data_IF_741716809011
#
_entry.id   IF_741716809011
#
_cell.length_a   1.000
_cell.length_b   1.000
_cell.length_c   1.000
_cell.angle_alpha   90.00
_cell.angle_beta   90.00
_cell.angle_gamma   90.00
#
_symmetry.space_group_name_H-M   'P 1'
#
loop_
_entity.id
_entity.type
_entity.pdbx_description
1 polymer ?
#
# COMPACT_ATOMS: atom_id res chain seq x y z
N UNK A 1 -34.25 13.68 -33.64
CA UNK A 1 -34.56 12.59 -32.18
C UNK A 1 -33.06 12.32 -31.21
N UNK A 2 -32.67 13.45 -30.26
CA UNK A 2 -32.06 13.13 -29.50
C UNK A 2 -32.32 12.81 -28.45
N UNK A 3 -32.24 11.58 -27.54
CA UNK A 3 -32.58 11.34 -26.07
C UNK A 3 -31.86 10.57 -25.52
N UNK A 4 -31.59 10.97 -24.96
CA UNK A 4 -31.03 9.67 -23.42
C UNK A 4 -30.07 8.82 -23.73
N UNK A 5 -28.97 9.61 -23.29
CA UNK A 5 -27.42 8.78 -22.69
C UNK A 5 -27.18 9.38 -21.09
N UNK A 6 -28.32 9.49 -20.70
CA UNK A 6 -27.99 10.52 -19.13
C UNK A 6 -27.73 9.58 -18.15
N UNK A 7 -27.80 8.09 -17.88
CA UNK A 7 -27.86 7.03 -16.86
C UNK A 7 -26.14 6.53 -16.20
N UNK A 8 -25.15 6.87 -17.27
CA UNK A 8 -23.54 6.40 -16.99
C UNK A 8 -23.15 6.76 -15.70
N UNK A 9 -23.43 8.34 -15.32
CA UNK A 9 -22.90 9.48 -14.04
C UNK A 9 -22.84 8.92 -12.84
N UNK A 10 -24.51 7.85 -12.40
CA UNK A 10 -24.68 8.44 -11.74
C UNK A 10 -24.13 6.89 -10.58
N UNK A 11 -24.33 5.69 -11.46
CA UNK A 11 -23.57 4.44 -11.00
C UNK A 11 -21.65 4.84 -10.59
N UNK A 12 -21.66 5.50 -11.74
CA UNK A 12 -19.95 5.92 -11.32
C UNK A 12 -19.55 6.31 -9.70
N UNK A 13 -20.22 7.59 -9.93
CA UNK A 13 -20.30 8.25 -8.66
C UNK A 13 -20.73 7.51 -7.69
N UNK A 14 -21.50 6.93 -7.78
CA UNK A 14 -22.30 5.73 -5.88
C UNK A 14 -20.48 5.01 -6.08
N UNK A 15 -20.19 4.27 -6.79
CA UNK A 15 -18.65 3.53 -6.64
C UNK A 15 -17.61 3.88 -6.29
N UNK A 16 -17.35 5.69 -6.36
CA UNK A 16 -16.29 6.00 -6.03
C UNK A 16 -16.97 6.36 -4.85
N UNK A 17 -17.97 6.65 -4.12
CA UNK A 17 -17.90 6.88 -3.13
C UNK A 17 -18.09 5.72 -2.16
N UNK A 18 -18.52 4.77 -2.38
CA UNK A 18 -18.64 3.71 -1.41
C UNK A 18 -17.12 3.36 -1.20
N UNK A 19 -16.30 3.16 -2.79
CA UNK A 19 -14.69 2.69 -2.16
C UNK A 19 -13.99 3.92 -1.39
N UNK A 20 -14.43 5.17 -1.26
CA UNK A 20 -14.01 5.91 -0.42
C UNK A 20 -14.03 6.05 1.27
N UNK A 21 -15.40 5.91 1.13
CA UNK A 21 -15.68 5.23 2.52
C UNK A 21 -15.25 4.18 3.23
N UNK A 22 -15.30 2.85 2.13
CA UNK A 22 -14.40 1.50 2.78
C UNK A 22 -13.58 1.61 2.85
N UNK A 23 -12.33 2.56 2.10
CA UNK A 23 -11.01 2.94 2.40
C UNK A 23 -10.71 3.13 4.20
N UNK A 24 -11.56 4.54 4.09
CA UNK A 24 -11.87 4.99 5.73
C UNK A 24 -11.94 4.05 6.61
N UNK A 25 -12.93 3.25 6.79
CA UNK A 25 -13.21 2.56 7.43
C UNK A 25 -12.51 1.33 8.21
N UNK A 26 -11.36 0.80 6.97
CA UNK A 26 -10.22 0.25 7.34
C UNK A 26 -9.34 0.78 8.41
N UNK A 27 -8.97 2.18 8.51
CA UNK A 27 -8.36 2.57 9.27
C UNK A 27 -9.07 3.51 10.54
N UNK A 28 -10.04 3.32 10.66
CA UNK A 28 -10.72 3.60 11.96
C UNK A 28 -12.08 3.02 12.88
N UNK A 29 -11.49 2.19 13.83
CA UNK A 29 -12.73 1.92 14.55
C UNK A 29 -12.84 2.97 15.69
N UNK A 30 -13.79 3.66 15.95
CA UNK A 30 -14.12 4.32 17.25
C UNK A 30 -14.92 3.14 18.26
N UNK A 31 -14.97 3.43 19.35
CA UNK A 31 -16.02 2.27 20.54
C UNK A 31 -16.58 3.62 20.51
N UNK A 32 -18.41 2.79 20.64
CA UNK A 32 -19.79 3.51 21.23
C UNK A 32 -19.88 2.90 22.54
N UNK A 33 -20.19 3.83 23.66
CA UNK A 33 -20.44 3.54 25.25
C UNK A 33 -22.29 3.51 25.20
N UNK A 34 -22.28 2.78 26.41
CA UNK A 34 -23.80 2.40 27.22
C UNK A 34 -24.69 3.72 26.75
N UNK A 35 -24.23 4.76 27.54
CA UNK A 35 -25.06 5.98 27.08
C UNK A 35 -25.70 6.41 25.70
N UNK A 36 -24.96 6.31 24.84
CA UNK A 36 -25.39 6.30 23.27
C UNK A 36 -26.57 5.91 22.88
N UNK A 37 -26.92 4.28 23.56
CA UNK A 37 -28.03 3.56 23.84
C UNK A 37 -29.19 4.11 24.27
N UNK A 38 -29.10 4.75 25.06
CA UNK A 38 -29.93 5.69 26.11
C UNK A 38 -30.31 7.33 25.22
N UNK A 39 -29.55 7.57 24.93
CA UNK A 39 -30.46 8.64 23.54
C UNK A 39 -30.83 8.47 22.41
N UNK A 40 -29.93 6.92 21.65
CA UNK A 40 -30.58 6.94 20.69
C UNK A 40 -32.32 6.85 20.92
N UNK A 41 -32.67 5.68 21.70
CA UNK A 41 -34.02 5.83 22.04
C UNK A 41 -34.89 6.48 22.09
N UNK A 42 -34.14 7.87 23.00
CA UNK A 42 -34.97 8.97 22.77
C UNK A 42 -35.10 10.29 21.64
N UNK A 43 -34.14 9.98 20.70
CA UNK A 43 -34.05 10.54 19.47
C UNK A 43 -34.29 9.57 18.05
N UNK A 44 -35.00 8.27 18.17
CA UNK A 44 -35.21 7.42 17.03
C UNK A 44 -36.49 8.13 16.15
N UNK A 45 -36.68 7.96 14.87
CA UNK A 45 -38.00 7.92 14.27
C UNK A 45 -38.35 6.62 14.21
N UNK A 46 -39.99 6.42 14.15
CA UNK A 46 -40.43 4.96 13.95
C UNK A 46 -39.75 3.95 13.41
N UNK A 47 -39.10 4.59 11.83
CA UNK A 47 -38.38 3.85 11.15
C UNK A 47 -37.15 3.31 11.52
N UNK A 48 -36.51 4.02 12.29
CA UNK A 48 -35.29 3.62 13.14
C UNK A 48 -35.11 2.83 13.85
N UNK A 49 -36.64 2.70 14.77
CA UNK A 49 -36.87 1.48 15.50
C UNK A 49 -37.21 0.35 14.83
N UNK A 50 -37.87 0.40 13.91
CA UNK A 50 -38.43 -0.73 12.95
C UNK A 50 -37.13 -1.48 12.20
N UNK A 51 -36.25 -0.54 11.95
CA UNK A 51 -34.95 -1.23 10.97
C UNK A 51 -34.24 -2.34 12.03
N UNK A 52 -34.23 -1.43 13.45
CA UNK A 52 -33.19 -2.08 14.72
C UNK A 52 -34.54 -3.11 14.90
N UNK A 53 -35.30 -3.60 15.00
CA UNK A 53 -35.93 -4.70 15.81
C UNK A 53 -35.48 -5.38 14.43
N UNK A 54 -35.64 -4.83 13.70
CA UNK A 54 -35.35 -5.97 11.93
C UNK A 54 -34.31 -6.53 12.18
N UNK A 55 -32.99 -5.91 12.32
CA UNK A 55 -31.57 -6.32 11.98
C UNK A 55 -31.21 -7.46 13.34
N UNK A 56 -32.05 -7.17 14.94
CA UNK A 56 -32.12 -8.32 16.24
C UNK A 56 -32.88 -9.69 15.43
N UNK A 57 -33.92 -9.20 15.25
CA UNK A 57 -34.75 -10.29 14.96
C UNK A 57 -34.07 -11.49 13.84
N UNK A 58 -32.70 -10.72 13.04
CA UNK A 58 -32.22 -11.46 12.00
C UNK A 58 -30.92 -11.81 12.99
N UNK A 59 -30.85 -11.75 13.99
CA UNK A 59 -29.56 -12.18 14.99
C UNK A 59 -28.28 -11.21 14.95
N UNK A 60 -28.58 -9.83 14.09
CA UNK A 60 -27.61 -8.77 14.63
C UNK A 60 -27.33 -8.29 16.07
N UNK A 61 -26.61 -7.66 16.68
CA UNK A 61 -26.32 -7.52 17.92
C UNK A 61 -26.59 -6.36 17.82
N UNK A 62 -27.10 -5.64 18.87
CA UNK A 62 -27.74 -4.03 19.02
C UNK A 62 -26.55 -3.15 18.44
N UNK A 63 -25.46 -3.36 19.78
CA UNK A 63 -24.31 -2.74 19.31
C UNK A 63 -23.92 -2.38 18.31
N UNK A 64 -23.86 -3.71 17.47
CA UNK A 64 -23.68 -3.30 15.71
C UNK A 64 -24.17 -2.98 15.20
N UNK A 65 -25.51 -2.88 14.80
CA UNK A 65 -26.13 -1.90 14.68
C UNK A 65 -26.21 -0.40 14.67
N UNK A 66 -26.15 -0.19 16.13
CA UNK A 66 -26.07 1.15 16.32
C UNK A 66 -24.68 1.61 16.09
N UNK A 67 -23.76 0.81 16.13
CA UNK A 67 -22.25 1.76 15.62
C UNK A 67 -22.61 1.61 14.28
N UNK A 68 -23.30 1.16 13.43
CA UNK A 68 -23.33 1.91 12.10
C UNK A 68 -24.28 2.19 11.29
N UNK A 69 -23.99 3.41 11.72
CA UNK A 69 -25.06 4.79 10.90
C UNK A 69 -25.91 4.28 9.46
N UNK A 70 -25.22 3.85 8.57
CA UNK A 70 -25.42 3.47 7.29
C UNK A 70 -26.32 1.94 7.58
N UNK A 71 -26.94 1.53 8.24
CA UNK A 71 -27.81 0.73 8.10
C UNK A 71 -29.60 1.15 8.02
N UNK A 72 -29.17 2.62 8.72
CA UNK A 72 -30.78 3.08 8.76
C UNK A 72 -30.76 3.68 7.70
N UNK A 73 -30.15 3.78 6.79
CA UNK A 73 -30.08 4.67 5.45
C UNK A 73 -30.38 3.97 4.74
N UNK A 74 -30.59 2.44 4.49
CA UNK A 74 -31.23 1.45 3.54
C UNK A 74 -32.29 1.15 3.35
N UNK A 75 -32.92 0.76 2.65
CA UNK A 75 -34.76 0.74 2.52
C UNK A 75 -35.08 -0.90 3.12
N UNK A 76 -36.24 -0.73 4.03
CA UNK A 76 -36.62 -2.37 4.88
C UNK A 76 -36.98 -2.78 4.06
N UNK A 77 -37.20 -3.10 2.69
CA UNK A 77 -37.49 -4.32 1.78
C UNK A 77 -35.66 -4.50 1.59
N UNK A 78 -35.04 -3.89 1.13
CA UNK A 78 -33.68 -4.22 0.87
C UNK A 78 -32.68 -4.68 2.27
N UNK A 79 -32.92 -4.08 3.29
CA UNK A 79 -32.54 -4.95 4.79
C UNK A 79 -33.02 -5.89 4.71
N UNK A 80 -34.13 -6.32 5.00
CA UNK A 80 -34.99 -7.63 5.74
C UNK A 80 -34.40 -8.99 4.22
N UNK A 81 -34.53 -8.15 3.34
CA UNK A 81 -34.89 -9.41 2.33
C UNK A 81 -33.67 -9.64 1.99
N UNK A 82 -32.08 -9.15 2.48
CA UNK A 82 -30.64 -8.90 2.52
C UNK A 82 -30.47 -9.93 3.56
N UNK A 83 -30.72 -9.88 4.63
CA UNK A 83 -30.72 -10.47 5.97
C UNK A 83 -30.99 -11.80 5.60
N UNK A 84 -31.93 -12.04 4.80
CA UNK A 84 -32.23 -13.64 4.61
C UNK A 84 -31.50 -13.97 3.97
N UNK A 85 -30.96 -13.22 3.17
CA UNK A 85 -29.99 -13.89 1.76
C UNK A 85 -28.72 -13.94 2.92
N UNK A 86 -28.10 -13.21 3.72
CA UNK A 86 -26.85 -13.72 4.64
C UNK A 86 -27.06 -14.60 5.13
N UNK A 87 -28.31 -15.00 6.17
CA UNK A 87 -28.74 -15.99 7.05
C UNK A 87 -28.13 -16.97 5.84
N UNK A 88 -28.48 -17.71 4.59
CA UNK A 88 -28.08 -18.56 4.12
C UNK A 88 -26.45 -18.95 3.45
N UNK A 89 -25.55 -17.76 3.42
CA UNK A 89 -24.73 -18.22 3.78
C UNK A 89 -23.67 -18.99 4.77
N UNK A 90 -24.93 -19.53 6.10
CA UNK A 90 -24.16 -20.17 7.00
C UNK A 90 -23.18 -19.36 8.30
N UNK A 91 -23.78 -18.09 8.30
CA UNK A 91 -22.65 -17.62 9.15
C UNK A 91 -22.36 -18.27 10.49
N UNK A 92 -21.67 -17.86 11.28
CA UNK A 92 -21.20 -18.64 12.68
C UNK A 92 -21.95 -17.35 13.29
N UNK A 93 -21.59 -16.26 13.35
CA UNK A 93 -22.51 -14.54 13.59
C UNK A 93 -23.06 -13.98 12.61
N UNK A 94 -24.13 -13.54 12.54
CA UNK A 94 -24.54 -12.26 11.60
C UNK A 94 -24.31 -11.07 11.90
N UNK A 95 -23.28 -10.95 12.37
CA UNK A 95 -22.47 -9.74 13.19
C UNK A 95 -21.21 -10.29 11.78
N UNK A 96 -20.69 -10.74 11.59
CA UNK A 96 -19.91 -11.01 10.31
C UNK A 96 -20.22 -10.44 9.19
N UNK A 97 -21.40 -10.56 8.68
CA UNK A 97 -21.59 -10.81 7.45
C UNK A 97 -22.41 -9.38 6.91
N UNK A 98 -23.17 -8.85 8.09
CA UNK A 98 -23.85 -7.97 8.02
C UNK A 98 -23.23 -6.62 6.98
N UNK A 99 -22.09 -5.96 6.30
CA UNK A 99 -21.29 -5.27 6.21
C UNK A 99 -22.06 -5.33 4.42
N UNK A 100 -21.94 -6.63 4.39
CA UNK A 100 -22.24 -7.17 2.88
C UNK A 100 -23.51 -6.66 1.88
N UNK A 101 -24.66 -6.01 3.01
CA UNK A 101 -25.82 -5.50 3.16
C UNK A 101 -26.13 -4.46 1.78
N UNK A 102 -24.71 -3.85 1.93
CA UNK A 102 -23.83 -2.16 1.71
C UNK A 102 -23.91 -3.22 -0.53
N UNK A 103 -24.02 -4.33 -0.49
CA UNK A 103 -24.45 -4.80 -1.98
C UNK A 103 -25.43 -4.16 -2.57
N UNK A 104 -25.74 -3.89 -3.77
CA UNK A 104 -26.80 -4.28 -4.54
C UNK A 104 -27.62 -5.63 -4.45
N UNK A 105 -29.16 -5.34 -4.45
CA UNK A 105 -29.85 -6.74 -4.36
C UNK A 105 -29.60 -7.57 -5.08
N UNK A 106 -29.42 -7.32 -6.40
CA UNK A 106 -28.89 -8.43 -7.69
C UNK A 106 -27.83 -8.97 -7.01
N UNK A 107 -27.19 -8.46 -7.10
CA UNK A 107 -25.81 -8.88 -6.38
C UNK A 107 -25.89 -9.63 -4.91
N UNK A 108 -26.04 -9.48 -4.13
CA UNK A 108 -26.61 -10.55 -2.92
C UNK A 108 -26.93 -11.53 -3.78
N UNK A 109 -28.10 -11.86 -4.19
CA UNK A 109 -28.96 -12.69 -4.42
C UNK A 109 -27.83 -13.68 -5.91
N UNK A 110 -27.31 -13.05 -6.49
CA UNK A 110 -26.31 -13.76 -7.64
C UNK A 110 -25.50 -14.52 -6.64
N UNK A 111 -24.38 -13.58 -5.36
CA UNK A 111 -23.45 -14.07 -4.97
C UNK A 111 -23.85 -15.06 -3.78
N UNK A 112 -25.23 -14.91 -3.21
CA UNK A 112 -26.08 -16.33 -2.09
C UNK A 112 -26.11 -17.35 -2.81
N UNK A 113 -26.33 -17.49 -4.25
CA UNK A 113 -25.99 -18.78 -4.79
C UNK A 113 -25.07 -19.16 -4.79
N UNK A 114 -23.82 -18.61 -5.89
CA UNK A 114 -22.58 -19.42 -5.95
C UNK A 114 -21.86 -19.34 -4.69
N UNK A 115 -22.08 -18.57 -3.28
CA UNK A 115 -21.96 -19.25 -2.34
C UNK A 115 -22.00 -21.10 -1.89
N UNK A 116 -23.76 -20.65 -2.05
CA UNK A 116 -24.17 -22.05 -1.52
C UNK A 116 -23.53 -23.10 -2.61
N UNK A 117 -23.93 -22.79 -4.16
CA UNK A 117 -22.75 -23.80 -4.87
C UNK A 117 -21.29 -24.21 -4.61
N UNK A 118 -20.46 -22.89 -4.19
CA UNK A 118 -19.22 -23.46 -3.59
C UNK A 118 -18.86 -24.10 -2.20
N UNK A 119 -20.05 -23.61 -1.23
CA UNK A 119 -20.03 -24.52 0.23
C UNK A 119 -19.03 -25.89 0.15
N UNK A 120 -19.45 -27.01 -1.01
CA UNK A 120 -18.61 -27.99 -0.41
C UNK A 120 -17.30 -28.00 -0.97
N UNK A 121 -16.64 -27.10 -1.16
CA UNK A 121 -15.43 -27.16 -1.80
C UNK A 121 -14.69 -25.77 -0.84
N UNK A 122 -15.17 -24.75 -1.12
CA UNK A 122 -14.74 -23.36 0.15
C UNK A 122 -14.47 -24.09 1.14
N UNK A 123 -13.54 -24.25 1.97
CA UNK A 123 -13.45 -24.38 3.01
C UNK A 123 -13.63 -23.59 4.41
N UNK A 124 -14.16 -24.10 5.29
CA UNK A 124 -15.46 -23.39 6.31
C UNK A 124 -16.76 -23.12 5.40
N UNK A 125 -17.35 -23.21 4.48
CA UNK A 125 -18.34 -23.43 3.31
C UNK A 125 -18.80 -22.16 2.95
N UNK A 126 -18.07 -21.03 2.98
CA UNK A 126 -17.97 -19.71 2.42
C UNK A 126 -16.34 -18.92 2.65
N UNK A 127 -16.31 -18.50 1.42
CA UNK A 127 -15.27 -17.52 0.80
C UNK A 127 -14.72 -16.40 1.84
N UNK A 128 -16.01 -16.14 2.93
CA UNK A 128 -15.60 -14.88 3.92
C UNK A 128 -14.46 -15.54 5.07
N UNK A 129 -15.08 -16.42 5.76
CA UNK A 129 -14.25 -17.15 6.75
C UNK A 129 -12.84 -18.35 6.16
N UNK A 130 -13.10 -18.70 5.08
CA UNK A 130 -12.22 -19.08 4.04
C UNK A 130 -10.69 -17.93 4.07
N UNK A 131 -11.17 -16.48 3.86
CA UNK A 131 -9.93 -15.79 3.94
C UNK A 131 -9.52 -14.79 5.02
N UNK A 132 -10.70 -15.38 6.22
CA UNK A 132 -10.61 -14.87 7.90
C UNK A 132 -9.27 -15.87 8.34
N UNK A 133 -10.05 -16.93 7.72
CA UNK A 133 -8.65 -17.88 8.22
C UNK A 133 -7.11 -18.22 7.37
N UNK A 134 -7.22 -17.76 6.69
CA UNK A 134 -5.98 -17.75 6.14
C UNK A 134 -5.43 -16.76 6.25
N UNK A 135 -6.00 -15.61 6.11
CA UNK A 135 -5.11 -14.05 6.52
C UNK A 135 -5.20 -13.53 7.98
N UNK A 136 -5.49 -14.31 9.00
CA UNK A 136 -6.05 -14.31 10.33
C UNK A 136 -6.37 -12.61 10.35
N UNK A 137 -7.81 -12.95 9.46
CA UNK A 137 -8.85 -11.25 9.47
C UNK A 137 -9.97 -11.62 10.89
N UNK A 138 -10.40 -10.56 10.75
CA UNK A 138 -11.90 -10.63 11.46
C UNK A 138 -12.76 -10.89 9.59
N UNK A 139 -13.79 -11.76 10.40
CA UNK A 139 -14.83 -11.74 8.90
C UNK A 139 -15.44 -10.75 8.74
N UNK A 140 -15.59 -9.55 9.54
CA UNK A 140 -16.43 -8.16 8.82
C UNK A 140 -15.02 -7.32 8.05
N UNK A 141 -13.61 -7.36 8.66
CA UNK A 141 -13.00 -6.82 7.50
C UNK A 141 -12.51 -7.45 6.28
N UNK A 142 -12.93 -8.63 6.13
CA UNK A 142 -12.85 -9.93 4.69
C UNK A 142 -13.69 -9.41 4.27
N UNK A 143 -15.26 -8.83 4.69
CA UNK A 143 -16.64 -8.47 3.81
C UNK A 143 -15.85 -7.06 3.36
N UNK A 144 -15.79 -6.37 4.07
CA UNK A 144 -14.89 -4.88 3.26
C UNK A 144 -13.83 -5.03 1.97
N UNK A 145 -13.06 -6.15 2.60
CA UNK A 145 -11.60 -6.69 1.44
C UNK A 145 -12.44 -7.22 0.45
N UNK A 146 -13.69 -8.21 -0.01
CA UNK A 146 -14.25 -8.54 -0.44
C UNK A 146 -14.94 -7.92 -1.45
N UNK A 147 -15.50 -6.88 -0.88
CA UNK A 147 -16.69 -5.52 -1.56
C UNK A 147 -15.28 -4.56 -2.42
N UNK A 148 -14.21 -4.55 -1.77
CA UNK A 148 -13.47 -3.58 -2.91
C UNK A 148 -12.73 -4.11 -3.48
N UNK A 149 -12.37 -5.56 -3.58
CA UNK A 149 -12.01 -6.43 -4.65
C UNK A 149 -12.81 -7.54 -5.38
N UNK A 150 -14.27 -7.10 -5.73
CA UNK A 150 -15.17 -7.99 -6.25
C UNK A 150 -15.12 -9.03 -6.82
N UNK A 151 -13.95 -9.22 -7.54
CA UNK A 151 -13.10 -10.24 -8.46
C UNK A 151 -13.39 -11.45 -7.33
N UNK A 152 -13.02 -11.22 -6.23
CA UNK A 152 -12.67 -12.47 -4.97
C UNK A 152 -13.94 -13.40 -5.08
N UNK A 153 -14.98 -12.57 -4.91
CA UNK A 153 -16.12 -13.27 -4.59
C UNK A 153 -16.51 -13.93 -6.12
N UNK A 154 -16.48 -13.52 -6.86
CA UNK A 154 -16.55 -14.79 -8.24
C UNK A 154 -15.40 -15.11 -8.91
N UNK A 155 -14.49 -14.89 -9.17
CA UNK A 155 -13.15 -16.44 -9.45
C UNK A 155 -13.54 -17.77 -9.17
N UNK A 156 -13.23 -18.35 -10.14
CA UNK A 156 -12.88 -19.46 -9.96
C UNK A 156 -12.11 -19.79 -8.60
N UNK A 157 -12.64 -20.89 -7.80
CA UNK A 157 -12.35 -20.87 -5.84
C UNK A 157 -10.67 -21.71 -5.91
N UNK A 158 -10.80 -22.53 -6.99
CA UNK A 158 -9.48 -23.99 -7.05
C UNK A 158 -8.37 -22.89 -7.46
N UNK A 159 -8.86 -21.91 -8.49
CA UNK A 159 -7.82 -21.12 -9.23
C UNK A 159 -7.26 -20.25 -7.94
N UNK A 160 -8.30 -19.25 -7.43
CA UNK A 160 -7.56 -18.29 -5.97
C UNK A 160 -6.99 -19.27 -5.03
N UNK A 161 -7.18 -20.37 -4.82
CA UNK A 161 -6.88 -21.43 -3.71
C UNK A 161 -5.30 -21.90 -3.99
N UNK A 162 -4.78 -22.02 -5.06
CA UNK A 162 -4.00 -22.78 -5.84
C UNK A 162 -3.12 -21.44 -6.05
N UNK A 163 -3.10 -20.17 -6.64
CA UNK A 163 -2.47 -18.72 -6.16
C UNK A 163 -2.18 -18.55 -4.86
N UNK A 164 -2.78 -19.12 -3.99
CA UNK A 164 -2.52 -18.39 -2.69
C UNK A 164 -1.42 -19.42 -2.48
N UNK A 165 -1.57 -21.11 -2.45
CA UNK A 165 -0.75 -21.56 -1.88
C UNK A 165 0.68 -22.18 -2.71
N UNK A 166 1.21 -21.30 -4.05
CA UNK A 166 2.40 -20.79 -4.56
C UNK A 166 2.87 -19.50 -4.25
N UNK A 167 1.90 -18.91 -3.83
CA UNK A 167 2.43 -17.84 -3.55
C UNK A 167 3.71 -18.08 -2.11
N UNK A 168 2.74 -18.50 -1.36
CA UNK A 168 3.27 -19.14 0.04
C UNK A 168 4.26 -20.73 0.45
N UNK A 169 4.07 -21.36 -0.63
CA UNK A 169 5.25 -22.38 -0.85
C UNK A 169 6.40 -21.32 -1.43
N UNK A 170 6.78 -20.10 -1.87
CA UNK A 170 7.60 -19.27 -2.29
C UNK A 170 7.74 -18.37 -1.49
N UNK A 171 7.49 -18.45 0.35
CA UNK A 171 8.12 -17.62 1.16
C UNK A 171 7.37 -16.06 0.77
N UNK A 172 6.47 -15.89 -0.04
CA UNK A 172 5.49 -14.05 0.32
C UNK A 172 4.71 -14.14 1.27
N UNK A 173 5.17 -13.14 1.91
CA UNK A 173 4.44 -12.46 3.31
C UNK A 173 2.47 -12.77 3.06
N UNK A 174 2.15 -13.40 3.97
CA UNK A 174 0.80 -13.31 3.64
C UNK A 174 0.06 -11.56 4.02
N UNK A 175 0.91 -10.45 4.81
CA UNK A 175 0.37 -9.40 4.59
C UNK A 175 0.88 -8.55 3.46
N UNK A 176 1.99 -9.05 2.63
CA UNK A 176 2.06 -8.45 1.35
C UNK A 176 0.93 -8.97 0.54
N UNK A 177 0.97 -10.28 0.15
CA UNK A 177 -0.67 -10.58 -0.92
C UNK A 177 -1.79 -9.94 -0.19
N UNK A 178 -1.98 -9.89 0.78
CA UNK A 178 -3.77 -9.12 1.62
C UNK A 178 -3.46 -7.88 1.02
N UNK A 179 -2.19 -7.03 1.02
CA UNK A 179 -2.60 -5.66 0.21
C UNK A 179 -2.64 -5.60 -0.64
N UNK A 180 -1.56 -6.52 -1.79
CA UNK A 180 -1.91 -7.03 -2.88
C UNK A 180 -2.80 -7.85 -3.92
N UNK A 181 -4.25 -7.88 -3.10
CA UNK A 181 -4.58 -8.55 -3.90
C UNK A 181 -4.96 -9.28 -5.37
N UNK A 182 -4.47 -8.03 -5.90
CA UNK A 182 -4.82 -8.19 -7.30
C UNK A 182 -3.84 -9.14 -8.07
N UNK A 183 -3.11 -9.70 -7.29
CA UNK A 183 -2.23 -10.80 -7.51
C UNK A 183 -2.32 -11.79 -8.15
N UNK A 184 -4.17 -12.21 -7.31
CA UNK A 184 -5.59 -13.10 -7.89
C UNK A 184 -5.91 -13.01 -9.24
N UNK A 185 -5.69 -11.96 -10.06
CA UNK A 185 -5.87 -11.96 -10.64
C UNK A 185 -5.37 -12.64 -12.35
N UNK A 186 -4.18 -12.56 -12.28
CA UNK A 186 -2.78 -13.23 -12.24
C UNK A 186 -3.34 -14.77 -13.37
N UNK A 187 -2.41 -15.03 -14.37
CA UNK A 187 -2.40 -16.63 -14.78
C UNK A 187 -1.48 -17.48 -13.72
N UNK A 188 -1.53 -18.23 -13.43
CA UNK A 188 -0.42 -19.15 -12.51
C UNK A 188 0.36 -19.46 -13.21
N UNK A 189 0.55 -19.89 -14.88
CA UNK A 189 1.95 -19.80 -15.65
C UNK A 189 3.04 -18.68 -15.75
N UNK A 190 2.41 -17.89 -15.82
CA UNK A 190 2.76 -15.83 -15.91
C UNK A 190 3.91 -16.15 -14.45
N UNK A 191 2.59 -16.21 -13.15
CA UNK A 191 3.40 -15.90 -11.58
C UNK A 191 4.70 -17.16 -11.57
N UNK A 192 4.60 -18.49 -12.20
CA UNK A 192 5.69 -19.53 -12.04
C UNK A 192 6.74 -19.13 -12.45
N UNK A 193 6.68 -18.93 -13.88
CA UNK A 193 7.83 -18.61 -14.91
C UNK A 193 8.23 -17.03 -14.13
N UNK A 194 7.82 -16.05 -13.32
CA UNK A 194 8.21 -14.75 -12.85
C UNK A 194 9.16 -15.07 -11.14
N UNK A 195 8.32 -16.31 -10.75
CA UNK A 195 9.39 -16.52 -9.53
C UNK A 195 10.33 -17.48 -10.08
N UNK A 196 9.95 -18.41 -10.95
CA UNK A 196 11.73 -18.85 -11.22
C UNK A 196 12.43 -18.16 -11.82
N UNK A 197 12.52 -17.16 -11.97
CA UNK A 197 13.13 -15.90 -12.99
C UNK A 197 13.88 -15.11 -11.04
N UNK A 198 12.93 -14.71 -10.40
CA UNK A 198 12.91 -13.95 -9.32
C UNK A 198 14.36 -14.97 -8.32
N UNK A 199 13.86 -16.45 -8.65
CA UNK A 199 14.69 -17.46 -8.10
C UNK A 199 15.99 -17.36 -7.94
N UNK A 200 16.64 -16.96 -9.27
CA UNK A 200 17.94 -17.57 -10.02
C UNK A 200 18.76 -16.02 -10.05
N UNK A 201 17.87 -14.91 -9.73
CA UNK A 201 18.36 -13.60 -9.61
C UNK A 201 18.21 -13.25 -8.13
N UNK A 202 17.91 -14.51 -7.15
CA UNK A 202 17.99 -14.45 -5.48
C UNK A 202 17.20 -13.18 -5.35
N UNK A 203 16.64 -13.00 -5.72
CA UNK A 203 15.77 -11.82 -5.45
C UNK A 203 14.53 -12.52 -3.74
N UNK A 204 13.98 -11.75 -3.22
CA UNK A 204 12.82 -11.86 -2.39
C UNK A 204 11.60 -11.53 -3.62
N UNK A 205 10.89 -12.46 -3.19
CA UNK A 205 9.77 -12.40 -3.70
C UNK A 205 8.47 -11.41 -3.26
N UNK A 206 8.00 -10.63 -4.35
CA UNK A 206 6.97 -9.77 -3.42
C UNK A 206 5.95 -9.50 -4.81
N UNK A 207 4.23 -9.43 -4.60
CA UNK A 207 3.71 -9.66 -5.51
C UNK A 207 3.47 -8.64 -6.22
N UNK A 208 3.77 -7.24 -5.85
CA UNK A 208 4.06 -6.36 -7.08
C UNK A 208 5.18 -6.36 -7.76
N UNK A 209 6.24 -7.20 -7.78
CA UNK A 209 7.36 -7.53 -8.98
C UNK A 209 6.18 -8.58 -9.68
N UNK A 210 5.54 -10.24 -9.37
CA UNK A 210 5.35 -10.26 -9.79
C UNK A 210 4.12 -10.53 -10.70
N UNK A 211 3.39 -9.00 -10.83
CA UNK A 211 2.32 -8.34 -11.34
C UNK A 211 2.67 -7.40 -12.46
N UNK A 212 4.65 -6.87 -12.16
CA UNK A 212 4.74 -5.45 -12.68
C UNK A 212 4.67 -5.97 -14.43
N UNK A 213 4.71 -4.54 -15.04
CA UNK A 213 5.29 -5.52 -16.36
C UNK A 213 6.40 -5.64 -16.81
N UNK A 214 7.12 -6.33 -17.76
CA UNK A 214 8.11 -6.87 -18.05
C UNK A 214 9.14 -6.08 -17.69
N UNK A 215 9.62 -5.24 -18.24
CA UNK A 215 10.56 -4.13 -18.33
C UNK A 215 10.55 -3.57 -16.61
N UNK A 216 9.71 -3.40 -15.92
CA UNK A 216 10.05 -3.38 -14.95
C UNK A 216 10.39 -4.22 -13.82
N UNK A 217 9.92 -5.44 -13.96
CA UNK A 217 10.83 -6.54 -13.68
C UNK A 217 12.17 -7.49 -14.24
N UNK A 218 12.30 -6.69 -15.07
CA UNK A 218 13.56 -7.01 -15.88
C UNK A 218 14.99 -6.25 -15.27
N UNK A 219 14.19 -4.54 -15.14
CA UNK A 219 14.69 -3.96 -14.52
C UNK A 219 15.17 -3.97 -13.01
N UNK A 220 14.43 -4.71 -12.65
CA UNK A 220 14.24 -4.71 -10.94
C UNK A 220 15.59 -5.93 -10.71
N UNK A 221 15.42 -6.95 -11.82
CA UNK A 221 16.64 -7.99 -11.59
C UNK A 221 18.11 -7.39 -11.67
N UNK A 222 18.34 -6.55 -12.95
CA UNK A 222 19.37 -5.88 -13.38
C UNK A 222 19.87 -4.92 -12.11
N UNK A 223 19.12 -3.73 -11.57
CA UNK A 223 19.21 -3.25 -10.37
C UNK A 223 20.19 -4.01 -9.24
N UNK A 224 19.33 -5.21 -9.01
CA UNK A 224 20.44 -6.11 -8.12
C UNK A 224 21.31 -7.03 -9.09
N UNK A 225 21.33 -6.81 -9.67
CA UNK A 225 22.83 -7.27 -10.19
C UNK A 225 23.90 -6.57 -10.32
N UNK A 226 24.06 -5.37 -10.37
CA UNK A 226 24.55 -4.20 -10.56
C UNK A 226 24.99 -3.42 -9.10
N UNK A 227 23.72 -3.70 -8.09
CA UNK A 227 24.16 -4.01 -6.67
C UNK A 227 24.80 -4.67 -6.47
N UNK A 228 24.97 -6.23 -6.81
CA UNK A 228 25.64 -7.13 -6.46
C UNK A 228 27.03 -7.24 -6.73
N UNK A 229 27.37 -6.35 -8.03
CA UNK A 229 28.72 -6.11 -8.67
C UNK A 229 29.69 -4.87 -7.71
N UNK A 230 28.58 -4.05 -7.50
CA UNK A 230 29.07 -2.77 -6.61
C UNK A 230 29.63 -3.42 -4.95
N UNK A 231 28.65 -4.18 -4.37
CA UNK A 231 29.04 -4.44 -2.84
C UNK A 231 29.92 -5.79 -3.18
N UNK A 232 30.02 -6.76 -3.84
CA UNK A 232 30.89 -7.96 -4.11
C UNK A 232 29.86 -8.51 -3.13
N UNK A 233 31.19 -8.73 -1.81
CA UNK A 233 30.03 -9.76 -0.45
C UNK A 233 30.02 -8.95 0.45
N UNK A 234 30.46 -7.66 -0.03
CA UNK A 234 30.10 -6.64 1.72
C UNK A 234 29.29 -6.20 1.57
N UNK A 235 28.52 -6.03 2.75
CA UNK A 235 27.32 -5.02 2.82
C UNK A 235 27.53 -3.40 3.16
N UNK A 236 26.14 -2.47 2.59
CA UNK A 236 26.76 -1.00 2.31
C UNK A 236 27.86 -0.66 3.12
N UNK A 237 27.50 -0.82 4.54
CA UNK A 237 27.89 -0.06 5.16
C UNK A 237 29.81 -1.07 5.28
N UNK A 238 29.84 -1.70 5.17
CA UNK A 238 31.59 -2.16 4.72
C UNK A 238 32.08 -2.02 3.49
N UNK A 239 31.18 -1.72 2.29
CA UNK A 239 31.53 -0.96 1.55
C UNK A 239 31.80 0.82 1.35
N UNK A 240 31.24 0.92 2.07
CA UNK A 240 31.21 2.96 2.37
C UNK A 240 32.48 2.96 3.52
N UNK A 241 32.67 1.88 4.47
CA UNK A 241 33.44 1.94 5.23
C UNK A 241 35.34 1.85 4.80
N UNK A 242 35.46 0.59 3.49
CA UNK A 242 36.51 0.94 2.87
C UNK A 242 36.91 1.52 1.57
N UNK A 243 36.01 2.09 1.09
CA UNK A 243 35.86 3.00 -0.06
C UNK A 243 36.10 4.40 0.38
N UNK A 244 35.76 4.68 2.22
CA UNK A 244 36.46 5.99 2.34
C UNK A 244 37.73 5.83 3.49
N UNK A 245 37.85 4.99 3.55
CA UNK A 245 38.91 4.69 4.59
C UNK A 245 38.74 5.03 6.07
N UNK A 246 37.35 4.49 6.49
CA UNK A 246 37.23 4.81 7.86
C UNK A 246 36.48 3.46 8.79
N UNK A 247 36.88 3.40 9.65
CA UNK A 247 35.99 2.16 10.38
C UNK A 247 34.38 1.66 10.46
N UNK A 248 33.84 0.16 10.21
CA UNK A 248 32.66 0.03 9.65
C UNK A 248 31.46 0.87 10.93
N UNK A 249 32.57 0.76 12.20
CA UNK A 249 31.80 1.17 13.47
C UNK A 249 31.22 2.80 13.34
N UNK A 250 31.96 3.29 12.74
CA UNK A 250 31.52 4.82 12.25
C UNK A 250 30.37 5.43 11.13
N UNK A 251 30.87 4.27 10.43
CA UNK A 251 29.31 4.06 9.21
C UNK A 251 28.05 3.54 9.80
N UNK A 252 28.31 2.80 10.73
CA UNK A 252 27.45 2.05 11.36
C UNK A 252 26.56 2.89 12.59
N UNK A 253 27.36 4.13 13.10
CA UNK A 253 26.41 5.49 13.85
C UNK A 253 26.39 6.15 13.25
N UNK A 254 26.66 6.77 11.82
CA UNK A 254 26.18 7.74 10.85
C UNK A 254 25.09 6.77 10.47
N UNK A 255 24.58 5.61 9.92
CA UNK A 255 23.65 4.79 9.41
C UNK A 255 22.30 5.11 10.71
N UNK A 256 23.02 4.93 12.23
CA UNK A 256 21.64 5.43 13.16
C UNK A 256 20.96 6.23 13.12
N UNK A 257 22.07 7.07 13.09
CA UNK A 257 21.86 8.95 12.86
C UNK A 257 20.59 9.67 11.81
N UNK A 258 20.86 9.17 10.25
CA UNK A 258 20.71 9.37 9.26
C UNK A 258 20.16 7.95 8.51
N UNK A 259 19.17 6.92 8.69
CA UNK A 259 19.05 5.87 7.99
C UNK A 259 18.15 6.36 6.85
N UNK A 260 17.98 7.61 6.17
CA UNK A 260 17.15 7.50 4.95
C UNK A 260 18.80 7.82 4.00
N UNK A 261 20.00 8.00 5.14
CA UNK A 261 20.99 8.14 3.49
C UNK A 261 21.74 6.97 3.07
N UNK A 262 21.47 5.72 4.27
CA UNK A 262 21.94 4.14 3.28
C UNK A 262 20.81 3.14 3.09
N UNK A 263 19.75 3.87 2.82
CA UNK A 263 18.44 3.24 1.83
C UNK A 263 19.25 3.25 0.61
N UNK A 264 19.54 4.37 0.19
CA UNK A 264 20.16 4.95 -1.61
C UNK A 264 20.86 3.26 -2.06
N UNK A 265 20.80 3.01 -3.18
CA UNK A 265 21.00 2.06 -4.10
C UNK A 265 22.76 2.00 -4.05
N UNK A 266 23.31 0.67 -3.78
CA UNK A 266 25.01 0.96 -3.87
C UNK A 266 25.53 1.20 -5.16
N UNK A 267 24.90 1.02 -6.28
CA UNK A 267 25.43 1.74 -7.68
C UNK A 267 25.27 3.24 -7.44
N UNK A 268 24.40 4.00 -7.15
CA UNK A 268 24.21 5.37 -6.97
C UNK A 268 25.29 5.89 -6.01
N UNK A 269 25.03 5.24 -4.45
CA UNK A 269 25.90 5.68 -3.77
C UNK A 269 27.73 5.69 -4.40
N UNK A 270 28.23 4.95 -5.44
CA UNK A 270 29.33 4.11 -5.87
C UNK A 270 29.40 5.37 -7.11
N UNK A 271 28.67 5.89 -7.35
CA UNK A 271 28.14 7.04 -8.27
C UNK A 271 29.31 8.41 -7.86
N UNK A 272 28.29 8.98 -6.26
CA UNK A 272 28.35 10.12 -5.66
C UNK A 272 29.32 9.89 -5.12
N UNK A 273 30.22 8.65 -4.79
CA UNK A 273 31.66 8.63 -4.25
C UNK A 273 32.20 9.13 -5.12
N UNK A 274 32.61 8.32 -6.29
CA UNK A 274 33.70 8.39 -7.59
C UNK A 274 33.49 10.14 -7.49
N UNK A 275 32.50 10.98 -8.22
CA UNK A 275 32.28 12.19 -8.28
C UNK A 275 32.73 12.78 -7.21
N UNK A 276 32.32 12.91 -5.97
CA UNK A 276 32.96 13.56 -5.44
C UNK A 276 34.70 13.39 -4.62
N UNK A 277 34.64 12.18 -4.68
CA UNK A 277 35.86 11.76 -4.79
C UNK A 277 37.02 12.37 -5.49
N UNK A 278 36.93 12.49 -6.64
CA UNK A 278 37.58 12.73 -8.04
C UNK A 278 37.48 14.52 -8.03
N UNK A 279 36.11 15.18 -7.68
CA UNK A 279 36.38 16.67 -7.21
C UNK A 279 37.19 16.74 -6.09
N UNK A 280 37.84 15.91 -5.31
CA UNK A 280 38.74 16.29 -3.99
C UNK A 280 38.18 16.57 -2.63
N UNK A 281 36.72 16.28 -2.59
CA UNK A 281 36.07 15.98 -1.58
C UNK A 281 36.65 15.03 -0.25
N UNK A 282 37.61 15.16 0.73
CA UNK A 282 37.74 14.19 1.78
C UNK A 282 36.74 13.72 2.39
N UNK A 283 36.95 12.41 3.09
CA UNK A 283 36.40 11.59 3.36
C UNK A 283 35.22 12.00 4.84
N UNK A 284 36.50 13.27 5.45
CA UNK A 284 35.82 13.88 6.52
C UNK A 284 34.52 14.91 6.34
N UNK A 285 34.42 15.47 5.37
CA UNK A 285 33.47 16.26 4.30
C UNK A 285 32.56 15.98 4.02
N UNK A 286 32.50 14.07 3.49
CA UNK A 286 31.41 13.32 3.10
C UNK A 286 30.84 12.71 4.41
N UNK A 287 31.31 12.32 5.28
CA UNK A 287 30.57 11.86 6.46
C UNK A 287 30.25 12.77 7.48
N UNK A 288 30.20 13.99 7.56
CA UNK A 288 29.95 15.31 7.75
C UNK A 288 28.47 16.04 7.19
N UNK A 289 28.25 15.56 6.05
CA UNK A 289 26.98 16.13 5.30
C UNK A 289 26.87 14.67 4.57
N UNK A 290 26.16 13.25 5.54
CA UNK A 290 25.19 12.42 4.63
C UNK A 290 24.60 12.77 3.83
N UNK A 291 23.86 13.74 4.22
CA UNK A 291 22.80 13.80 3.25
C UNK A 291 23.15 13.81 2.09
N UNK A 292 24.11 14.40 1.53
CA UNK A 292 25.06 14.16 0.33
C UNK A 292 24.44 13.05 -0.80
N UNK A 293 24.06 11.83 -0.54
CA UNK A 293 23.77 10.82 -1.16
C UNK A 293 22.75 10.58 -1.28
N UNK A 294 21.12 11.63 -0.56
CA UNK A 294 20.32 11.58 -1.34
C UNK A 294 20.19 12.38 -1.98
N UNK A 295 21.12 13.61 -2.73
CA UNK A 295 20.78 14.19 -4.06
C UNK A 295 21.01 13.49 -5.47
N UNK A 296 20.14 13.84 -6.33
CA UNK A 296 20.98 13.16 -7.37
C UNK A 296 22.44 13.73 -8.08
N UNK A 297 23.14 13.12 -8.90
CA UNK A 297 24.41 13.80 -9.44
C UNK A 297 24.46 15.25 -10.27
N UNK A 298 23.23 15.06 -11.48
CA UNK A 298 23.28 16.05 -12.23
C UNK A 298 22.90 16.85 -11.04
N UNK A 299 22.05 17.40 -10.27
CA UNK A 299 22.22 18.32 -9.11
C UNK A 299 22.99 18.51 -8.38
N UNK A 300 24.05 17.66 -7.82
CA UNK A 300 25.21 17.97 -7.47
C UNK A 300 26.36 18.70 -8.45
N UNK A 301 26.46 17.94 -9.41
CA UNK A 301 26.96 19.01 -10.56
C UNK A 301 26.74 20.46 -11.13
N UNK A 302 25.67 20.44 -10.63
CA UNK A 302 24.90 21.82 -11.98
C UNK A 302 25.05 22.95 -10.68
N UNK A 303 25.28 22.22 -9.12
CA UNK A 303 25.35 23.22 -8.17
C UNK A 303 27.00 23.26 -7.72
N UNK A 304 27.97 22.61 -7.99
CA UNK A 304 29.18 22.71 -8.21
C UNK A 304 29.76 23.53 -9.23
N UNK A 305 29.21 23.37 -10.57
CA UNK A 305 29.43 24.04 -11.66
C UNK A 305 29.22 25.62 -10.95
N UNK A 306 27.89 26.21 -10.43
CA UNK A 306 27.02 27.55 -10.51
C UNK A 306 28.07 28.15 -9.70
N UNK A 307 28.40 27.44 -8.60
CA UNK A 307 29.26 27.76 -7.36
C UNK A 307 30.25 28.45 -7.57
N UNK A 308 30.89 27.58 -8.67
CA UNK A 308 32.50 27.70 -9.41
C UNK A 308 32.72 29.40 -10.47
N UNK A 309 31.87 29.04 -11.02
CA UNK A 309 31.25 29.99 -11.82
C UNK A 309 30.95 31.19 -11.60
N UNK A 310 30.51 31.69 -10.20
CA UNK A 310 30.37 32.59 -8.93
C UNK A 310 31.67 33.07 -8.70
N UNK A 311 32.57 31.90 -8.61
CA UNK A 311 34.08 32.29 -7.20
C UNK A 311 33.66 32.06 -6.46
N UNK A 312 32.76 30.86 -5.75
CA UNK A 312 32.77 31.20 -4.62
C UNK A 312 32.98 29.50 -4.69
N UNK A 313 33.66 28.86 -3.41
CA UNK A 313 34.41 27.46 -2.88
C UNK A 313 33.07 26.82 -2.96
N UNK A 314 32.76 25.43 -3.25
CA UNK A 314 31.92 24.74 -3.50
C UNK A 314 32.05 23.82 -1.92
N UNK A 315 31.09 23.80 -1.27
CA UNK A 315 30.89 22.86 0.15
C UNK A 315 29.80 22.19 -0.31
N UNK A 316 30.08 21.01 0.26
CA UNK A 316 29.04 19.65 0.53
C UNK A 316 27.63 20.30 1.13
N UNK A 317 27.90 21.52 2.24
CA UNK A 317 26.65 21.71 2.51
C UNK A 317 25.99 22.29 2.30
N UNK A 318 27.14 23.20 1.44
CA UNK A 318 26.35 24.54 0.32
C UNK A 318 25.29 23.54 -0.91
N UNK A 319 26.01 22.36 -1.62
CA UNK A 319 25.36 21.88 -2.48
C UNK A 319 23.89 21.02 -2.07
N UNK A 320 24.14 20.34 -0.96
CA UNK A 320 23.29 19.96 0.17
C UNK A 320 22.24 20.67 0.05
N UNK A 321 21.98 22.15 0.05
CA UNK A 321 20.15 22.29 0.58
C UNK A 321 19.54 22.38 -0.17
N UNK A 322 18.53 22.83 0.30
CA UNK A 322 17.05 22.44 -0.12
C UNK A 322 17.02 23.39 -1.64
N UNK A 323 15.65 23.26 -2.37
CA UNK A 323 15.55 24.35 -3.26
C UNK A 323 15.91 25.81 -3.24
N UNK A 324 15.03 26.52 -2.32
CA UNK A 324 14.49 27.53 -2.19
C UNK A 324 16.12 28.23 -1.48
N UNK A 325 16.16 27.87 0.21
CA UNK A 325 17.74 27.63 0.63
C UNK A 325 19.04 27.57 -0.27
N UNK A 326 19.46 27.08 -1.19
CA UNK A 326 20.62 27.24 -2.80
C UNK A 326 19.97 28.04 -2.98
N UNK A 327 18.93 28.56 -3.46
CA UNK A 327 18.84 29.76 -4.25
C UNK A 327 19.54 31.20 -3.86
N UNK A 328 18.75 31.30 -2.61
CA UNK A 328 19.06 32.45 -1.78
C UNK A 328 21.00 32.57 -1.06
N UNK A 329 21.28 31.25 -1.56
CA UNK A 329 22.39 31.71 -1.55
C UNK A 329 23.10 32.10 -2.81
N UNK A 330 22.81 31.66 -4.04
CA UNK A 330 23.41 32.33 -5.38
C UNK A 330 22.87 33.86 -5.47
N UNK A 331 21.70 33.63 -5.50
CA UNK A 331 21.38 35.19 -5.09
C UNK A 331 22.40 36.26 -4.28
N UNK A 332 22.72 35.75 -3.33
CA UNK A 332 23.81 36.96 -2.52
C UNK A 332 25.19 36.72 -3.19
N UNK A 333 26.04 35.46 -3.56
CA UNK A 333 26.94 35.59 -4.16
C UNK A 333 26.80 36.16 -5.82
N UNK A 334 26.01 36.40 -6.01
CA UNK A 334 25.67 37.34 -7.60
C UNK A 334 25.57 38.63 -7.26
N UNK A 335 24.75 39.09 -6.08
CA UNK A 335 24.95 40.80 -5.36
C UNK A 335 25.81 40.87 -5.09
N UNK A 336 26.78 39.96 -4.39
CA UNK A 336 28.31 40.16 -4.14
C UNK A 336 29.25 40.47 -5.19
N UNK A 337 28.74 39.33 -6.12
CA UNK A 337 29.81 40.10 -7.36
C UNK A 337 29.74 41.25 -7.85
N UNK A 338 28.42 41.28 -7.78
CA UNK A 338 27.96 42.77 -8.77
C UNK A 338 28.77 43.86 -7.84
N UNK A 339 28.69 44.37 -6.92
CA UNK A 339 28.95 45.07 -5.91
C UNK A 339 30.93 45.22 -6.12
N UNK A 340 31.16 44.28 -6.94
CA UNK A 340 32.89 44.10 -6.76
C UNK A 340 33.14 44.87 -8.31
N UNK A 341 32.35 44.77 -8.97
CA UNK A 341 32.70 45.99 -10.41
C UNK A 341 31.80 47.55 -10.67
N UNK A 342 31.27 48.14 -9.30
CA UNK A 342 30.72 49.31 -8.98
C UNK A 342 32.04 49.67 -7.60
#
# INVERSE_FOLDING_TARGET
MLVSNMFKPLKYLNTIKLRKYLSSMIDKKQKFFIQDEVQFKMNSTLNHQEKLNECIKHGLTSNTVLSNKWIFKINIDHLSNGLVLLKKWNPKKMDDLFVLLQLPMKRLVYLTKKTHIESKIVPQGNRVYYFASTFEKKPEQVCYHLMRYKFLFTRDFETLSHMYHILIENNVNKNDIWKDTWIFMYSIDQINQRIALAKSANLPIKPWMLRSTPEIFKRTIEIKQENRVVLNKDSTAQYLAKRLKVPEKTIRCISSKYPTTLRVSPTKLKEILDFLLNEGFKPTHILSTPRVFTHSISTLQERLTELRDLGAEPTLTALCKNKTTYQELVNKLILKNTKLYI
#
